data_IF_998048362639
#
_entry.id   IF_998048362639
#
_cell.length_a   1.000
_cell.length_b   1.000
_cell.length_c   1.000
_cell.angle_alpha   90.00
_cell.angle_beta   90.00
_cell.angle_gamma   90.00
#
_symmetry.space_group_name_H-M   'P 1'
#
loop_
_entity.id
_entity.type
_entity.pdbx_description
1 polymer ?
#
# COMPACT_ATOMS: atom_id res chain seq x y z
N UNK A 1 -7.89 6.20 -23.23
CA UNK A 1 -8.74 7.38 -23.49
C UNK A 1 -10.28 6.84 -22.33
N UNK A 2 -10.48 7.06 -21.17
CA UNK A 2 -11.79 7.10 -20.33
C UNK A 2 -11.97 7.49 -19.24
N UNK A 3 -12.35 8.22 -18.88
CA UNK A 3 -12.79 9.03 -17.01
C UNK A 3 -12.21 10.28 -16.88
N UNK A 4 -12.84 10.98 -17.73
CA UNK A 4 -13.03 12.70 -17.65
C UNK A 4 -14.60 12.93 -16.92
N UNK A 5 -15.14 11.78 -16.49
CA UNK A 5 -16.37 11.35 -15.90
C UNK A 5 -15.92 12.02 -14.05
N UNK A 6 -15.19 12.22 -13.09
CA UNK A 6 -15.34 12.42 -11.80
C UNK A 6 -15.74 13.97 -11.53
N UNK A 7 -14.69 15.10 -12.74
CA UNK A 7 -14.79 16.67 -12.44
C UNK A 7 -16.32 16.81 -12.04
N UNK A 8 -17.84 16.59 -12.59
CA UNK A 8 -18.43 16.80 -12.82
C UNK A 8 -19.61 16.89 -11.73
N UNK A 9 -19.06 16.05 -10.21
CA UNK A 9 -19.75 16.21 -9.23
C UNK A 9 -19.55 16.85 -8.28
N UNK A 10 -18.80 17.83 -8.54
CA UNK A 10 -18.13 18.78 -7.11
C UNK A 10 -18.87 19.86 -7.46
N UNK A 11 -20.11 20.42 -8.39
CA UNK A 11 -20.46 21.89 -8.52
C UNK A 11 -21.98 21.47 -7.96
N UNK A 12 -22.34 20.36 -7.34
CA UNK A 12 -24.03 20.58 -7.02
C UNK A 12 -23.99 20.80 -5.13
N UNK A 13 -23.14 20.84 -4.82
CA UNK A 13 -22.85 20.93 -3.13
C UNK A 13 -22.69 22.41 -2.50
N UNK A 14 -23.11 23.46 -3.18
CA UNK A 14 -23.09 25.13 -3.05
C UNK A 14 -24.45 25.67 -2.96
N UNK A 15 -25.15 24.78 -2.63
CA UNK A 15 -26.49 25.57 -2.28
C UNK A 15 -27.67 24.75 -1.49
N UNK A 16 -27.02 25.00 0.17
CA UNK A 16 -28.56 25.30 1.13
C UNK A 16 -27.91 25.43 2.21
N UNK A 17 -27.82 26.80 2.34
CA UNK A 17 -27.35 27.95 3.65
C UNK A 17 -29.17 27.54 4.34
N UNK A 18 -28.92 27.33 5.69
CA UNK A 18 -30.36 27.65 6.40
C UNK A 18 -29.84 28.21 7.72
N UNK A 19 -29.69 29.29 7.87
CA UNK A 19 -29.34 29.94 8.69
C UNK A 19 -30.66 29.85 10.04
N UNK A 20 -30.02 29.13 11.34
CA UNK A 20 -30.83 29.22 12.53
C UNK A 20 -30.06 29.88 13.88
N UNK A 21 -30.95 30.66 14.40
CA UNK A 21 -30.80 31.93 15.11
C UNK A 21 -30.16 31.22 16.69
N UNK A 22 -28.85 32.52 17.29
CA UNK A 22 -28.57 33.27 18.51
C UNK A 22 -29.45 32.42 19.84
N UNK A 23 -28.60 32.00 20.79
CA UNK A 23 -28.64 32.41 22.14
C UNK A 23 -27.40 32.12 23.33
N UNK A 24 -26.75 33.31 23.36
CA UNK A 24 -25.70 32.72 25.17
C UNK A 24 -26.57 33.08 25.91
N UNK A 25 -25.55 33.21 27.35
CA UNK A 25 -24.76 32.44 27.62
C UNK A 25 -25.28 31.61 29.70
N UNK A 26 -24.72 30.81 29.41
CA UNK A 26 -24.57 30.28 30.99
C UNK A 26 -23.01 29.32 31.20
N UNK A 27 -22.00 29.47 32.33
CA UNK A 27 -21.15 29.80 32.74
C UNK A 27 -21.73 28.16 33.63
N UNK A 28 -20.55 27.23 33.24
CA UNK A 28 -20.35 26.03 34.40
C UNK A 28 -19.89 24.59 33.22
N UNK A 29 -19.94 24.60 32.02
CA UNK A 29 -19.68 23.34 31.41
C UNK A 29 -18.02 23.32 30.30
N UNK A 30 -17.34 23.76 31.08
CA UNK A 30 -15.50 24.51 30.50
C UNK A 30 -14.61 23.50 31.34
N UNK A 31 -15.04 22.31 31.25
CA UNK A 31 -14.08 21.24 32.02
C UNK A 31 -14.81 19.52 31.65
N UNK A 32 -14.08 19.35 30.60
CA UNK A 32 -14.57 17.58 30.15
C UNK A 32 -14.30 17.54 28.80
N UNK A 33 -13.66 18.26 27.92
CA UNK A 33 -13.53 18.10 26.24
C UNK A 33 -12.10 18.18 25.50
N UNK A 34 -11.42 18.25 27.00
CA UNK A 34 -10.15 18.56 26.94
C UNK A 34 -8.90 17.42 26.51
N UNK A 35 -9.69 15.75 26.79
CA UNK A 35 -8.67 14.61 26.50
C UNK A 35 -9.17 13.50 25.46
N UNK A 36 -10.51 14.24 24.63
CA UNK A 36 -10.85 12.54 24.10
C UNK A 36 -10.23 13.18 22.38
N UNK A 37 -9.90 14.30 22.53
CA UNK A 37 -9.86 14.74 20.55
C UNK A 37 -8.52 15.44 20.25
N UNK A 38 -7.40 14.80 21.12
CA UNK A 38 -5.84 14.93 20.77
C UNK A 38 -5.08 13.49 21.10
N UNK A 39 -5.67 12.45 20.39
CA UNK A 39 -4.87 11.05 20.67
C UNK A 39 -5.06 10.36 19.16
N UNK A 40 -5.59 10.88 18.45
CA UNK A 40 -5.77 10.04 17.07
C UNK A 40 -5.82 10.56 15.81
N UNK A 41 -5.24 11.58 15.24
CA UNK A 41 -4.56 11.64 13.85
C UNK A 41 -3.09 11.40 13.19
N UNK A 42 -2.40 11.23 14.65
CA UNK A 42 -1.15 11.46 14.45
C UNK A 42 -0.24 10.02 14.20
N UNK A 43 -0.87 8.82 15.22
CA UNK A 43 -0.50 7.75 15.00
C UNK A 43 -0.48 7.00 13.91
N UNK A 44 -1.66 7.20 13.04
CA UNK A 44 -1.92 6.80 11.51
C UNK A 44 -0.52 7.33 10.65
N UNK A 45 -0.80 8.63 10.61
CA UNK A 45 0.15 9.20 9.21
C UNK A 45 1.80 8.78 9.91
N UNK A 46 2.12 8.38 11.32
CA UNK A 46 3.87 7.52 11.24
C UNK A 46 3.81 6.67 11.19
N UNK A 47 2.46 6.02 11.73
CA UNK A 47 2.40 4.14 10.90
C UNK A 47 2.75 3.73 9.23
N UNK A 48 1.94 4.81 8.84
CA UNK A 48 2.19 4.92 7.14
C UNK A 48 3.63 4.94 6.84
N UNK A 49 4.38 5.79 7.45
CA UNK A 49 5.80 6.50 6.92
C UNK A 49 6.80 5.36 7.19
N UNK A 50 6.40 4.84 8.70
CA UNK A 50 7.45 3.63 9.57
C UNK A 50 7.25 2.01 8.43
N UNK A 51 5.52 2.02 7.64
CA UNK A 51 5.56 0.75 7.05
C UNK A 51 6.05 1.19 5.84
N UNK A 52 6.22 2.10 5.24
CA UNK A 52 7.03 2.49 4.03
C UNK A 52 8.60 2.25 3.87
N UNK A 53 8.54 2.99 5.21
CA UNK A 53 10.25 2.63 5.29
C UNK A 53 10.57 0.79 5.66
N UNK A 54 10.49 0.34 5.89
CA UNK A 54 10.39 -0.98 6.51
C UNK A 54 10.35 -1.76 5.24
N UNK A 55 9.05 -1.28 4.44
CA UNK A 55 9.12 -2.62 3.24
C UNK A 55 9.82 -1.72 2.14
N UNK A 56 10.48 -0.70 2.19
CA UNK A 56 11.56 -0.54 1.43
C UNK A 56 13.04 -0.81 1.73
N UNK A 57 12.98 -1.30 3.05
CA UNK A 57 14.46 -2.38 3.69
C UNK A 57 14.33 -3.45 3.14
N UNK A 58 12.90 -4.14 3.24
CA UNK A 58 12.51 -5.59 2.53
C UNK A 58 13.34 -5.46 1.60
N UNK A 59 12.48 -4.65 0.86
CA UNK A 59 12.71 -5.16 -1.04
C UNK A 59 14.28 -4.48 -1.22
N UNK A 60 15.14 -3.51 -0.60
CA UNK A 60 16.30 -3.36 -0.53
C UNK A 60 17.79 -4.76 -0.24
N UNK A 61 17.14 -4.91 0.52
CA UNK A 61 17.72 -6.24 1.36
C UNK A 61 17.67 -7.36 0.67
N UNK A 62 15.57 -7.37 0.89
CA UNK A 62 15.53 -9.33 0.49
C UNK A 62 15.39 -9.20 -0.62
N UNK A 63 15.47 -8.66 -1.79
CA UNK A 63 15.69 -8.63 -3.15
C UNK A 63 17.10 -9.57 -3.55
N UNK A 64 18.20 -8.91 -3.16
CA UNK A 64 19.32 -9.11 -3.45
C UNK A 64 19.57 -10.67 -2.38
N UNK A 65 19.17 -11.09 -1.32
CA UNK A 65 19.38 -12.12 -0.37
C UNK A 65 18.66 -12.93 -1.73
N UNK A 66 17.21 -12.70 -2.07
CA UNK A 66 16.53 -14.09 -2.71
C UNK A 66 17.25 -14.27 -3.48
N UNK A 67 17.31 -13.27 -4.72
CA UNK A 67 18.12 -13.49 -6.24
C UNK A 67 19.71 -14.27 -6.32
N UNK A 68 20.20 -14.20 -5.43
CA UNK A 68 21.72 -14.58 -5.25
C UNK A 68 21.27 -15.64 -4.80
N UNK A 69 20.64 -16.53 -3.95
CA UNK A 69 20.27 -17.51 -3.33
C UNK A 69 19.67 -18.22 -4.57
N UNK A 70 18.85 -17.72 -5.09
CA UNK A 70 17.94 -18.23 -6.69
C UNK A 70 19.08 -18.91 -7.69
N UNK A 71 19.84 -18.06 -7.97
CA UNK A 71 21.24 -18.05 -8.75
C UNK A 71 21.97 -19.22 -8.63
N UNK A 72 22.18 -19.23 -6.99
CA UNK A 72 22.85 -20.44 -7.06
C UNK A 72 22.47 -21.71 -7.12
N UNK A 73 20.92 -21.76 -6.16
CA UNK A 73 20.05 -23.13 -6.29
C UNK A 73 20.03 -23.53 -7.87
N UNK A 74 19.55 -22.25 -8.90
CA UNK A 74 19.56 -23.01 -10.07
C UNK A 74 20.82 -23.42 -10.69
N UNK A 75 21.70 -22.94 -10.79
CA UNK A 75 23.12 -23.44 -10.96
C UNK A 75 23.52 -25.04 -10.15
N UNK A 76 22.87 -25.25 -9.39
CA UNK A 76 23.48 -26.60 -9.09
C UNK A 76 21.87 -27.45 -8.92
N UNK A 77 20.89 -26.91 -9.38
CA UNK A 77 19.73 -27.83 -9.41
C UNK A 77 20.05 -28.48 -11.25
N UNK A 78 20.62 -27.43 -11.95
CA UNK A 78 20.94 -27.85 -13.47
C UNK A 78 21.84 -29.31 -13.48
N UNK A 79 22.65 -29.12 -12.57
CA UNK A 79 23.36 -30.69 -12.58
C UNK A 79 22.89 -31.71 -11.94
N UNK A 80 21.98 -32.06 -10.64
CA UNK A 80 21.27 -32.64 -10.00
C UNK A 80 19.58 -32.35 -9.80
N UNK A 81 18.82 -33.26 -10.08
CA UNK A 81 17.73 -32.38 -10.30
C UNK A 81 17.06 -33.08 -8.74
N UNK A 82 16.70 -32.57 -7.38
CA UNK A 82 15.68 -32.90 -6.39
C UNK A 82 14.58 -32.40 -6.35
N UNK A 83 13.75 -33.03 -5.49
CA UNK A 83 12.46 -32.69 -5.70
C UNK A 83 12.18 -31.02 -4.51
N UNK A 84 13.22 -31.89 -3.38
CA UNK A 84 13.24 -30.76 -2.27
C UNK A 84 14.41 -29.62 -2.86
N UNK A 85 14.90 -29.52 -3.68
CA UNK A 85 15.88 -28.58 -4.52
C UNK A 85 14.42 -27.37 -5.31
N UNK A 86 13.68 -28.18 -6.00
CA UNK A 86 12.49 -27.72 -6.96
C UNK A 86 11.81 -26.92 -5.53
N UNK A 87 11.14 -27.44 -4.64
CA UNK A 87 10.04 -26.82 -3.69
C UNK A 87 11.15 -25.20 -3.45
N UNK A 88 11.92 -25.59 -2.43
CA UNK A 88 13.23 -23.93 -2.48
C UNK A 88 13.11 -22.89 -3.58
N UNK A 89 13.20 -23.55 -4.76
CA UNK A 89 13.20 -22.40 -5.97
C UNK A 89 11.67 -21.88 -5.81
N UNK A 90 10.95 -22.89 -6.09
CA UNK A 90 9.49 -21.92 -6.36
C UNK A 90 9.19 -20.77 -4.89
N UNK A 91 9.51 -21.33 -3.57
CA UNK A 91 9.85 -20.45 -2.54
C UNK A 91 10.57 -19.66 -2.74
N UNK A 92 11.62 -19.48 -3.55
CA UNK A 92 12.12 -17.64 -3.25
C UNK A 92 11.96 -17.21 -4.45
N UNK A 93 11.36 -18.11 -5.83
CA UNK A 93 10.49 -17.06 -6.64
C UNK A 93 9.74 -16.39 -6.04
N UNK A 94 8.67 -16.94 -5.65
CA UNK A 94 6.99 -16.34 -5.13
C UNK A 94 7.75 -15.05 -3.98
N UNK A 95 9.06 -15.46 -3.01
CA UNK A 95 9.42 -13.95 -2.22
C UNK A 95 9.82 -12.98 -3.19
N UNK A 96 10.33 -13.91 -4.15
CA UNK A 96 11.12 -12.45 -5.26
C UNK A 96 9.97 -11.45 -5.86
N UNK A 97 8.78 -12.42 -6.49
CA UNK A 97 7.46 -11.72 -6.96
C UNK A 97 6.66 -10.70 -5.69
N UNK A 98 6.86 -11.64 -4.45
CA UNK A 98 6.07 -10.54 -3.38
C UNK A 98 6.91 -9.58 -3.03
N UNK A 99 8.25 -9.41 -3.27
CA UNK A 99 9.00 -8.31 -3.22
C UNK A 99 8.85 -7.03 -4.06
N UNK A 100 8.51 -7.83 -5.37
CA UNK A 100 8.84 -6.94 -6.37
C UNK A 100 7.36 -6.51 -7.10
N UNK A 101 6.09 -7.18 -6.71
CA UNK A 101 5.25 -6.76 -6.97
C UNK A 101 4.12 -6.33 -5.71
N UNK A 102 4.34 -6.84 -4.57
CA UNK A 102 3.45 -6.46 -3.66
C UNK A 102 4.23 -4.80 -2.70
N UNK A 103 5.28 -4.93 -2.56
CA UNK A 103 5.99 -3.99 -1.68
C UNK A 103 6.42 -2.74 -3.36
N UNK A 104 6.64 -2.84 -3.90
CA UNK A 104 6.48 -1.80 -4.98
C UNK A 104 5.39 -1.23 -5.47
N UNK A 105 4.09 -2.37 -5.26
CA UNK A 105 2.93 -1.99 -5.11
C UNK A 105 2.21 -1.09 -4.10
N UNK A 106 3.01 -1.05 -3.09
CA UNK A 106 2.60 -0.12 -2.23
C UNK A 106 3.09 1.04 -1.79
N UNK A 107 4.85 0.93 -2.39
CA UNK A 107 5.55 2.14 -2.60
C UNK A 107 4.39 3.24 -3.94
N UNK A 108 4.22 2.35 -4.90
CA UNK A 108 4.12 3.27 -5.89
C UNK A 108 2.60 4.03 -5.30
N UNK A 109 1.89 3.14 -4.83
CA UNK A 109 0.37 3.59 -4.08
C UNK A 109 1.17 4.90 -3.09
N UNK A 110 1.74 5.20 -2.69
CA UNK A 110 2.43 5.87 -1.08
C UNK A 110 3.26 7.35 -1.95
N UNK A 111 3.86 6.93 -2.90
CA UNK A 111 5.06 7.71 -3.44
C UNK A 111 3.72 8.95 -4.40
N UNK A 112 3.01 7.99 -5.90
CA UNK A 112 3.07 9.04 -6.85
C UNK A 112 0.96 8.84 -6.55
N UNK A 113 0.46 10.14 -6.74
CA UNK A 113 -0.95 10.34 -6.80
C UNK A 113 -1.16 10.03 -8.51
N UNK A 114 0.08 9.96 -9.26
CA UNK A 114 -0.18 9.77 -10.80
C UNK A 114 0.96 8.36 -10.99
N UNK A 115 0.44 7.67 -11.47
CA UNK A 115 1.28 6.27 -11.51
C UNK A 115 2.83 6.32 -12.62
N UNK A 116 4.05 6.42 -11.98
CA UNK A 116 5.27 6.70 -12.39
C UNK A 116 5.67 5.29 -13.08
N UNK A 117 5.37 4.18 -12.09
CA UNK A 117 6.15 2.74 -12.31
C UNK A 117 6.07 1.96 -13.81
N UNK A 118 5.45 3.02 -14.48
CA UNK A 118 5.34 2.04 -16.73
C UNK A 118 4.30 1.18 -16.41
N UNK A 119 3.98 0.53 -17.79
CA UNK A 119 3.08 -0.10 -18.28
C UNK A 119 3.25 -1.66 -17.62
N UNK A 120 4.59 -2.41 -17.26
CA UNK A 120 4.67 -3.84 -17.35
C UNK A 120 4.53 -3.70 -15.47
N UNK A 121 4.74 -3.11 -14.40
CA UNK A 121 4.12 -3.37 -12.85
C UNK A 121 2.83 -2.76 -13.10
N UNK A 122 1.99 -2.51 -13.65
CA UNK A 122 0.45 -1.62 -13.80
C UNK A 122 0.21 -2.69 -13.85
N UNK A 123 0.60 -3.39 -14.82
CA UNK A 123 -0.36 -4.61 -15.19
C UNK A 123 -0.08 -5.70 -14.03
N UNK A 124 1.42 -5.59 -14.31
CA UNK A 124 1.33 -6.91 -12.80
C UNK A 124 0.44 -6.64 -11.50
N UNK A 125 0.65 -5.50 -11.02
CA UNK A 125 -0.18 -5.02 -10.20
C UNK A 125 -1.66 -5.08 -10.11
N UNK A 126 -2.73 -4.95 -11.21
CA UNK A 126 -3.96 -5.60 -11.52
C UNK A 126 -3.73 -6.72 -11.51
N UNK A 127 -2.63 -8.04 -12.02
CA UNK A 127 -2.85 -9.42 -11.94
C UNK A 127 -2.96 -9.53 -10.04
N UNK A 128 -2.15 -9.32 -9.70
CA UNK A 128 -1.95 -9.48 -8.23
C UNK A 128 -2.92 -9.19 -7.37
N UNK A 129 -3.88 -7.56 -7.62
CA UNK A 129 -5.25 -7.50 -6.92
C UNK A 129 -5.94 -8.63 -7.32
N UNK A 130 -6.22 -9.15 -8.35
CA UNK A 130 -7.44 -9.91 -8.84
C UNK A 130 -6.69 -11.22 -8.33
N UNK A 131 -5.57 -11.50 -8.23
CA UNK A 131 -5.03 -12.85 -7.75
C UNK A 131 -5.77 -12.88 -6.29
N UNK A 132 -4.94 -11.81 -5.42
CA UNK A 132 -5.62 -11.64 -4.02
C UNK A 132 -7.35 -11.86 -3.54
N UNK A 133 -8.20 -11.17 -4.67
CA UNK A 133 -9.41 -11.03 -4.58
C UNK A 133 -9.93 -12.49 -4.56
N UNK A 134 -9.59 -13.59 -5.39
CA UNK A 134 -9.75 -14.81 -5.74
C UNK A 134 -9.66 -15.83 -5.03
N UNK A 135 -8.65 -15.42 -4.15
CA UNK A 135 -8.24 -16.39 -2.77
C UNK A 135 -8.88 -16.48 -1.60
N UNK A 136 -10.32 -15.23 -1.83
CA UNK A 136 -10.85 -15.32 -0.81
C UNK A 136 -12.43 -16.69 -1.29
#
# INVERSE_FOLDING_TARGET
MLSKGQKTFRTLASSNILVSSATPPTTGAIMEIGPLLEGRPFTHLSSDYIQLFLYTIFVVIGLPINITTLIYMLRRYRHAKSLLLLLHINLNISNILVLMFFCTGYISWMITYEWLGGSVLCVAMRFMDEFVFSIK
#
